data_IF_117156137061
#
_entry.id   IF_117156137061
#
_cell.length_a   1.000
_cell.length_b   1.000
_cell.length_c   1.000
_cell.angle_alpha   90.00
_cell.angle_beta   90.00
_cell.angle_gamma   90.00
#
_symmetry.space_group_name_H-M   'P 1'
#
loop_
_entity.id
_entity.type
_entity.pdbx_description
1 polymer ?
#
# COMPACT_ATOMS: atom_id res chain seq x y z
N UNK A 1 14.45 -22.91 6.61
CA UNK A 1 13.39 -22.31 7.43
C UNK A 1 13.09 -21.65 5.97
N UNK A 2 11.91 -22.26 5.58
CA UNK A 2 11.21 -22.15 4.01
C UNK A 2 10.34 -20.40 4.86
N UNK A 3 11.30 -18.84 4.46
CA UNK A 3 10.73 -17.54 4.15
C UNK A 3 9.67 -17.97 3.39
N UNK A 4 8.45 -17.93 3.68
CA UNK A 4 7.30 -17.63 3.37
C UNK A 4 7.11 -16.07 2.91
N UNK A 5 8.25 -15.79 1.53
CA UNK A 5 8.06 -14.45 1.41
C UNK A 5 6.28 -13.93 1.45
N UNK A 6 5.84 -12.79 1.69
CA UNK A 6 4.56 -12.40 1.86
C UNK A 6 4.57 -12.29 0.51
N UNK A 7 3.77 -12.61 -0.43
CA UNK A 7 3.24 -12.23 -1.88
C UNK A 7 3.10 -10.84 -1.56
N UNK A 8 2.01 -10.48 -1.14
CA UNK A 8 2.24 -8.62 -1.21
C UNK A 8 3.64 -8.02 -1.22
N UNK A 9 4.74 -8.08 -0.21
CA UNK A 9 6.39 -8.02 -0.68
C UNK A 9 6.57 -8.30 -1.92
N UNK A 10 6.62 -9.69 -2.49
CA UNK A 10 7.17 -9.75 -4.12
C UNK A 10 6.48 -9.07 -5.40
N UNK A 11 4.87 -9.11 -5.06
CA UNK A 11 4.29 -8.09 -6.14
C UNK A 11 4.89 -6.54 -5.83
N UNK A 12 4.81 -6.19 -4.85
CA UNK A 12 5.34 -4.78 -4.70
C UNK A 12 6.56 -4.82 -5.28
N UNK A 13 7.53 -5.93 -4.65
CA UNK A 13 8.94 -5.67 -5.27
C UNK A 13 9.24 -5.28 -7.30
N UNK A 14 8.00 -6.49 -7.49
CA UNK A 14 8.48 -6.06 -8.99
C UNK A 14 7.49 -5.43 -9.57
N UNK A 15 6.15 -4.31 -9.20
CA UNK A 15 6.05 -3.35 -9.77
C UNK A 15 6.99 -2.37 -9.29
N UNK A 16 7.34 -2.26 -8.04
CA UNK A 16 8.60 -0.83 -7.93
C UNK A 16 9.67 -1.04 -9.05
N UNK A 17 10.00 -1.94 -9.32
CA UNK A 17 11.03 -2.38 -10.27
C UNK A 17 10.54 -1.98 -11.95
N UNK A 18 9.77 -2.20 -12.39
CA UNK A 18 9.13 -2.28 -13.65
C UNK A 18 7.78 -0.72 -13.60
N UNK A 19 7.44 0.30 -12.56
CA UNK A 19 7.18 0.77 -12.62
C UNK A 19 7.30 2.41 -12.08
N UNK A 20 7.54 3.30 -12.88
CA UNK A 20 7.95 4.89 -11.72
C UNK A 20 7.33 4.85 -10.49
N UNK A 21 6.36 4.56 -10.49
CA UNK A 21 5.66 4.90 -9.17
C UNK A 21 5.91 3.97 -7.94
N UNK A 22 5.73 4.23 -7.43
CA UNK A 22 6.41 3.42 -5.64
C UNK A 22 5.25 3.14 -5.22
N UNK A 23 4.91 1.80 -4.75
CA UNK A 23 3.74 1.14 -4.21
C UNK A 23 4.03 0.89 -2.83
N UNK A 24 3.03 0.64 -1.83
CA UNK A 24 3.09 0.54 -0.21
C UNK A 24 2.43 -0.35 -0.11
N UNK A 25 2.59 -1.08 0.85
CA UNK A 25 1.23 -2.27 1.55
C UNK A 25 0.59 -1.48 2.43
N UNK A 26 -0.07 -1.69 2.60
CA UNK A 26 -1.72 -1.05 3.38
C UNK A 26 -1.06 -0.92 4.70
N UNK A 27 0.10 -1.96 5.41
CA UNK A 27 0.44 -1.37 6.93
C UNK A 27 1.59 -0.60 6.49
N UNK A 28 2.49 -0.53 5.62
CA UNK A 28 3.81 0.17 6.00
C UNK A 28 3.04 1.70 5.33
N UNK A 29 1.73 1.73 4.83
CA UNK A 29 1.18 3.10 4.65
C UNK A 29 0.47 3.67 5.75
N UNK A 30 0.27 2.99 6.50
CA UNK A 30 -0.46 3.13 8.06
C UNK A 30 0.48 3.58 9.15
N UNK A 31 1.78 3.05 8.84
CA UNK A 31 2.97 2.93 9.78
C UNK A 31 3.41 4.43 8.91
N UNK A 32 3.38 4.66 7.94
CA UNK A 32 3.85 6.42 7.57
C UNK A 32 2.66 7.42 8.02
N UNK A 33 1.75 7.06 8.01
CA UNK A 33 0.37 7.98 8.87
C UNK A 33 -0.31 7.84 10.25
N UNK A 34 0.78 7.09 10.90
CA UNK A 34 0.79 6.86 12.55
C UNK A 34 -0.85 6.02 12.39
N UNK A 35 -1.60 5.14 11.55
CA UNK A 35 -2.56 4.38 11.54
C UNK A 35 -2.22 3.07 11.75
N UNK A 36 -3.14 2.21 12.29
CA UNK A 36 -3.01 0.52 12.43
C UNK A 36 -3.73 0.32 10.89
N UNK A 37 -2.92 -0.74 10.90
CA UNK A 37 -3.65 -1.42 9.80
C UNK A 37 -4.82 -1.47 9.28
N UNK A 38 -5.86 -1.70 10.21
CA UNK A 38 -7.61 -1.32 10.06
C UNK A 38 -8.01 -0.23 9.95
N UNK A 39 -7.45 0.78 10.93
CA UNK A 39 -7.49 2.46 10.53
C UNK A 39 -7.04 2.72 9.15
N UNK A 40 -6.01 2.06 8.42
CA UNK A 40 -5.52 2.76 7.15
C UNK A 40 -6.82 1.86 6.26
N UNK A 41 -6.70 0.82 6.47
CA UNK A 41 -8.32 0.32 5.32
C UNK A 41 -9.65 1.56 5.56
N UNK A 42 -9.86 1.92 6.54
CA UNK A 42 -11.08 2.52 6.71
C UNK A 42 -10.76 4.26 6.06
N UNK A 43 -9.27 4.57 6.23
CA UNK A 43 -8.98 6.05 5.92
C UNK A 43 -8.58 5.66 4.37
N UNK A 44 -8.22 4.78 3.90
CA UNK A 44 -8.49 4.41 2.02
C UNK A 44 -9.29 4.60 1.78
N UNK A 45 -10.58 3.86 2.12
CA UNK A 45 -12.13 4.01 1.99
C UNK A 45 -12.29 5.31 1.91
N UNK A 46 -12.46 5.97 3.28
CA UNK A 46 -12.99 7.55 3.42
C UNK A 46 -12.04 8.82 2.71
N UNK A 47 -11.10 8.46 2.01
CA UNK A 47 -10.58 9.60 1.22
C UNK A 47 -10.10 9.16 -0.17
N UNK A 48 -10.69 7.84 -0.57
CA UNK A 48 -10.90 7.37 -1.94
C UNK A 48 -9.15 7.04 -2.47
N UNK A 49 -8.66 6.62 -1.72
CA UNK A 49 -6.95 6.48 -2.33
C UNK A 49 -7.10 5.27 -3.31
N UNK A 50 -5.90 5.41 -3.92
CA UNK A 50 -5.64 4.68 -4.98
C UNK A 50 -5.75 3.02 -5.35
N UNK A 51 -6.10 2.17 -5.20
CA UNK A 51 -6.34 0.44 -4.52
C UNK A 51 -5.36 -0.13 -5.77
N UNK A 52 -4.31 -0.09 -5.55
CA UNK A 52 -3.58 -0.57 -6.96
C UNK A 52 -3.26 -2.75 -6.60
N UNK A 53 -4.45 -3.15 -7.59
CA UNK A 53 -5.10 -4.60 -6.59
C UNK A 53 -4.08 -5.68 -6.85
N UNK A 54 -4.12 -6.18 -6.10
CA UNK A 54 -2.77 -7.56 -6.08
C UNK A 54 -3.16 -8.59 -6.19
N UNK A 55 -3.41 -8.88 -7.26
CA UNK A 55 -3.97 -10.43 -7.89
C UNK A 55 -5.34 -10.21 -7.99
N UNK A 56 -6.29 -11.50 -8.04
CA UNK A 56 -7.00 -11.83 -8.50
C UNK A 56 -8.14 -11.37 -6.98
N UNK A 57 -7.58 -10.71 -5.79
CA UNK A 57 -8.22 -10.64 -4.81
C UNK A 57 -8.96 -9.47 -4.25
N UNK A 58 -9.90 -9.51 -4.05
CA UNK A 58 -10.61 -7.58 -3.52
C UNK A 58 -10.08 -7.13 -2.53
N UNK A 59 -9.89 -8.32 -1.50
CA UNK A 59 -9.14 -7.92 -0.10
C UNK A 59 -7.35 -7.17 0.29
N UNK A 60 -6.59 -7.47 -1.21
CA UNK A 60 -5.33 -7.36 -1.01
C UNK A 60 -5.47 -5.68 -1.93
N UNK A 61 -5.11 -5.44 -1.61
CA UNK A 61 -4.29 -4.10 -2.36
C UNK A 61 -2.98 -3.25 -1.95
N UNK A 62 -2.15 -3.05 -2.93
CA UNK A 62 -1.10 -1.45 -2.56
C UNK A 62 -1.72 -0.53 -2.81
N UNK A 63 -1.25 0.38 -2.06
CA UNK A 63 -1.60 1.82 -2.15
C UNK A 63 -0.63 3.13 -2.71
N UNK A 64 -0.07 3.81 -3.56
CA UNK A 64 0.48 4.64 -4.06
C UNK A 64 1.59 5.50 -2.67
N UNK A 65 2.43 5.30 -2.93
CA UNK A 65 3.67 6.46 -2.11
C UNK A 65 3.33 7.93 -2.15
N UNK A 66 2.75 7.89 -3.77
CA UNK A 66 3.26 9.79 -4.03
C UNK A 66 1.70 10.51 -3.40
N UNK A 67 0.67 9.66 -3.24
CA UNK A 67 -0.68 9.88 -3.37
C UNK A 67 -0.41 10.45 -1.16
N UNK A 68 -0.19 9.44 -0.61
CA UNK A 68 0.24 9.69 0.48
C UNK A 68 1.27 10.12 1.09
N UNK A 69 1.97 10.76 0.72
CA UNK A 69 3.66 11.89 0.44
C UNK A 69 3.00 13.07 0.40
N UNK A 70 1.92 13.21 -0.73
CA UNK A 70 0.93 14.49 -0.53
C UNK A 70 0.19 14.55 0.39
N UNK A 71 -0.67 13.85 0.90
CA UNK A 71 -0.89 13.74 1.77
C UNK A 71 -0.48 14.53 3.08
N UNK A 72 0.71 13.80 3.81
CA UNK A 72 1.79 14.32 4.58
C UNK A 72 2.10 15.38 4.43
N UNK A 73 2.42 16.03 3.19
CA UNK A 73 2.97 17.14 2.83
C UNK A 73 1.49 18.50 2.65
N UNK A 74 0.75 17.86 2.97
CA UNK A 74 -0.57 18.64 3.03
C UNK A 74 -0.60 19.18 4.24
N UNK A 75 -0.13 18.44 5.32
CA UNK A 75 -0.51 18.33 6.54
C UNK A 75 0.81 19.58 7.50
#
# INVERSE_FOLDING_TARGET
MQVFEDWNQKVKKTFNATNPEVVLTVSEAGSLLGLSKDQMKLYVDKNKLTKVPIMRSVHRYLLLKSELDSIVQTR
#
